data_IF_854910811674
#
_entry.id   IF_854910811674
#
_cell.length_a   1.000
_cell.length_b   1.000
_cell.length_c   1.000
_cell.angle_alpha   90.00
_cell.angle_beta   90.00
_cell.angle_gamma   90.00
#
_symmetry.space_group_name_H-M   'P 1'
#
loop_
_entity.id
_entity.type
_entity.pdbx_description
1 polymer ?
#
# COMPACT_ATOMS: atom_id res chain seq x y z
N UNK A 1 6.34 -5.69 16.90
CA UNK A 1 6.64 -4.64 15.48
C UNK A 1 5.28 -6.07 14.78
N UNK A 2 4.70 -5.21 14.05
CA UNK A 2 3.65 -6.03 13.54
C UNK A 2 3.24 -5.44 12.08
N UNK A 3 3.26 -5.96 10.67
CA UNK A 3 3.32 -5.92 9.62
C UNK A 3 1.93 -7.01 8.78
N UNK A 4 1.70 -6.52 7.45
CA UNK A 4 1.07 -7.13 6.71
C UNK A 4 1.89 -6.76 5.13
N UNK A 5 1.71 -8.24 4.58
CA UNK A 5 2.48 -8.06 3.25
C UNK A 5 1.21 -8.56 2.09
N UNK A 6 1.45 -7.48 1.55
CA UNK A 6 0.05 -8.33 0.31
C UNK A 6 0.74 -8.70 -0.83
N UNK A 7 0.76 -9.95 -1.19
CA UNK A 7 1.27 -10.61 -2.50
C UNK A 7 0.15 -10.48 -3.48
N UNK A 8 -0.14 -9.91 -4.86
CA UNK A 8 0.72 -10.37 -5.77
C UNK A 8 1.22 -8.67 -6.21
N UNK A 9 2.03 -8.72 -7.34
CA UNK A 9 2.43 -7.05 -7.74
C UNK A 9 1.75 -6.82 -9.07
N UNK A 10 1.61 -7.93 -9.34
CA UNK A 10 1.31 -8.13 -10.88
C UNK A 10 0.47 -9.31 -11.11
N UNK A 11 -0.52 -8.94 -12.15
CA UNK A 11 -1.71 -10.46 -12.85
C UNK A 11 -0.29 -11.26 -12.97
N UNK A 12 -0.94 -12.91 -13.09
CA UNK A 12 -0.01 -13.69 -13.67
C UNK A 12 -1.24 -14.81 -14.58
N UNK A 13 -1.16 -15.03 -15.64
CA UNK A 13 -1.83 -16.00 -16.41
C UNK A 13 -3.57 -15.99 -16.16
N UNK A 14 -3.81 -16.56 -15.20
CA UNK A 14 -5.19 -16.93 -14.82
C UNK A 14 -5.55 -15.98 -13.39
N UNK A 15 -4.43 -15.84 -12.88
CA UNK A 15 -4.50 -15.17 -11.49
C UNK A 15 -4.52 -13.83 -11.87
N UNK A 16 -5.48 -12.94 -11.36
CA UNK A 16 -6.10 -11.48 -11.69
C UNK A 16 -6.05 -10.56 -10.62
N UNK A 17 -5.57 -10.98 -8.84
CA UNK A 17 -4.98 -10.81 -8.01
C UNK A 17 -3.62 -9.48 -7.82
N UNK A 18 -3.56 -9.20 -9.25
CA UNK A 18 -2.29 -7.95 -9.03
C UNK A 18 -2.55 -7.02 -8.71
N UNK A 19 -1.95 -6.03 -8.06
CA UNK A 19 -2.01 -4.55 -7.93
C UNK A 19 -1.94 -3.92 -9.30
N UNK A 20 -1.18 -4.27 -10.35
CA UNK A 20 -1.60 -4.02 -11.70
C UNK A 20 -1.61 -5.09 -12.38
N UNK A 21 -2.30 -4.66 -13.87
CA UNK A 21 -2.39 -5.54 -15.34
C UNK A 21 -1.05 -6.82 -15.57
N UNK A 22 -0.98 -7.90 -15.96
CA UNK A 22 -0.11 -8.49 -16.40
C UNK A 22 1.11 -7.44 -17.51
N UNK A 23 0.49 -6.57 -18.14
CA UNK A 23 1.14 -5.44 -18.81
C UNK A 23 1.66 -4.81 -18.34
N UNK A 24 1.48 -4.30 -16.48
CA UNK A 24 1.85 -3.19 -15.97
C UNK A 24 1.17 -1.63 -16.58
N UNK A 25 0.37 -1.90 -17.50
CA UNK A 25 0.26 -0.68 -18.52
C UNK A 25 -1.47 0.09 -17.07
N UNK A 26 -2.30 -1.16 -16.49
CA UNK A 26 -3.01 -0.24 -15.48
C UNK A 26 -2.57 -0.55 -13.73
N UNK A 27 -2.76 0.30 -13.03
CA UNK A 27 -2.70 -0.18 -11.38
C UNK A 27 -4.38 0.14 -10.93
N UNK A 28 -4.55 -1.32 -11.03
CA UNK A 28 -5.78 -1.62 -10.40
C UNK A 28 -6.19 -1.08 -8.93
N UNK A 29 -5.47 -0.63 -8.14
CA UNK A 29 -6.08 0.31 -7.42
C UNK A 29 -5.90 1.55 -6.65
N UNK A 30 -6.31 2.37 -6.11
CA UNK A 30 -6.32 3.74 -6.10
C UNK A 30 -4.97 3.97 -5.11
N UNK A 31 -4.17 4.59 -5.94
CA UNK A 31 -2.55 5.18 -5.20
C UNK A 31 -2.80 6.28 -4.14
N UNK A 32 -3.85 7.18 -4.41
CA UNK A 32 -3.80 8.63 -3.46
C UNK A 32 -4.86 7.62 -1.93
N UNK A 33 -5.90 6.56 -2.47
CA UNK A 33 -6.28 6.19 -1.01
C UNK A 33 -5.42 5.37 -0.55
N UNK A 34 -4.23 4.39 -1.06
CA UNK A 34 -3.64 3.48 -0.45
C UNK A 34 -2.10 4.42 0.54
N UNK A 35 -2.25 5.43 -0.16
CA UNK A 35 -0.80 6.59 -0.16
C UNK A 35 -1.39 7.35 1.02
N UNK A 36 -2.84 7.73 1.67
CA UNK A 36 -3.35 8.30 2.61
C UNK A 36 -3.80 7.39 4.18
N UNK A 37 -4.26 5.90 3.46
CA UNK A 37 -4.33 5.00 4.62
C UNK A 37 -2.59 4.83 5.05
N UNK A 38 -1.33 5.01 4.21
CA UNK A 38 -0.63 4.53 4.83
C UNK A 38 0.66 5.69 5.43
N UNK A 39 0.34 6.70 5.58
CA UNK A 39 1.03 8.38 6.03
C UNK A 39 0.12 7.75 7.33
N UNK A 40 -1.04 7.24 7.65
CA UNK A 40 -1.49 7.45 8.67
C UNK A 40 -0.61 6.55 10.26
N UNK A 41 0.30 5.22 9.57
CA UNK A 41 1.04 4.52 10.47
C UNK A 41 2.63 5.06 10.50
N UNK A 42 2.71 5.94 9.46
CA UNK A 42 4.20 7.06 10.26
C UNK A 42 3.86 8.12 10.81
N UNK A 43 2.95 8.53 10.54
CA UNK A 43 2.39 10.37 11.29
C UNK A 43 1.91 10.04 12.87
N UNK A 44 1.85 8.68 13.39
CA UNK A 44 1.37 8.69 14.80
C UNK A 44 2.88 8.35 15.72
N UNK A 45 3.78 9.07 15.22
CA UNK A 45 4.99 9.05 15.74
C UNK A 45 4.84 9.68 17.61
N UNK A 46 5.16 9.44 18.75
CA UNK A 46 4.75 10.22 19.85
C UNK A 46 5.39 11.61 20.22
N UNK A 47 6.60 11.13 19.17
CA UNK A 47 7.87 12.38 19.09
C UNK A 47 6.88 13.85 19.18
N UNK A 48 6.31 13.96 18.56
CA UNK A 48 6.22 15.64 18.16
C UNK A 48 4.87 16.25 19.50
N UNK A 49 4.32 14.90 20.10
CA UNK A 49 3.23 15.90 21.27
C UNK A 49 4.34 16.08 22.76
N UNK A 50 5.45 15.48 22.88
CA UNK A 50 6.42 15.14 24.13
C UNK A 50 7.25 15.93 23.99
N UNK A 51 6.86 17.28 23.27
CA UNK A 51 8.20 18.54 23.01
C UNK A 51 7.34 19.41 23.18
N UNK A 52 6.54 19.87 24.20
CA UNK A 52 5.75 21.25 24.69
C UNK A 52 5.76 21.02 26.19
#
# INVERSE_FOLDING_TARGET
LSAAVYTQTTDVEVETNGLMTYDRKEIKMPVEKLKAIHEKLYNTSPSKVAMR
#
